data_IF_319713962749
#
_entry.id   IF_319713962749
#
_cell.length_a   1.000
_cell.length_b   1.000
_cell.length_c   1.000
_cell.angle_alpha   90.00
_cell.angle_beta   90.00
_cell.angle_gamma   90.00
#
_symmetry.space_group_name_H-M   'P 1'
#
loop_
_entity.id
_entity.type
_entity.pdbx_description
1 polymer ?
#
# COMPACT_ATOMS: atom_id res chain seq x y z
N UNK A 1 27.85 -31.39 -25.69
CA UNK A 1 26.73 -30.39 -24.60
C UNK A 1 25.71 -30.06 -25.00
N UNK A 2 24.55 -29.86 -25.15
CA UNK A 2 23.42 -29.29 -25.76
C UNK A 2 23.81 -28.06 -25.15
N UNK A 3 23.55 -26.90 -25.55
CA UNK A 3 23.43 -25.54 -24.71
C UNK A 3 21.69 -25.64 -24.48
N UNK A 4 21.97 -25.86 -22.95
CA UNK A 4 20.39 -25.51 -22.57
C UNK A 4 20.07 -23.87 -22.46
N UNK A 5 19.10 -23.57 -23.75
CA UNK A 5 18.69 -22.16 -24.22
C UNK A 5 18.02 -22.17 -22.53
N UNK A 6 18.70 -21.13 -21.93
CA UNK A 6 18.11 -20.39 -21.07
C UNK A 6 16.96 -19.88 -20.42
N UNK A 7 16.12 -19.83 -20.33
CA UNK A 7 14.68 -19.56 -20.04
C UNK A 7 14.77 -17.85 -20.41
N UNK A 8 14.25 -17.48 -20.90
CA UNK A 8 14.05 -15.66 -20.75
C UNK A 8 13.05 -15.20 -20.07
N UNK A 9 13.08 -14.20 -19.02
CA UNK A 9 11.92 -13.76 -18.32
C UNK A 9 10.86 -13.79 -18.88
N UNK A 10 10.24 -13.16 -19.84
CA UNK A 10 9.45 -13.44 -20.68
C UNK A 10 8.68 -14.55 -21.25
N UNK A 11 9.69 -15.12 -20.92
CA UNK A 11 8.97 -16.91 -21.39
C UNK A 11 8.40 -17.14 -20.33
N UNK A 12 8.55 -16.65 -19.14
CA UNK A 12 8.05 -17.19 -17.65
C UNK A 12 6.93 -15.79 -16.98
N UNK A 13 7.17 -14.60 -17.32
CA UNK A 13 6.33 -13.63 -16.87
C UNK A 13 6.20 -12.82 -18.18
N UNK A 14 5.07 -12.23 -18.16
CA UNK A 14 4.48 -11.60 -19.62
C UNK A 14 3.70 -9.99 -19.29
N UNK A 15 4.01 -9.16 -19.43
CA UNK A 15 3.17 -8.13 -19.10
C UNK A 15 1.80 -7.96 -20.26
N UNK A 16 0.95 -8.14 -19.68
CA UNK A 16 0.06 -7.86 -21.32
C UNK A 16 -1.91 -6.92 -20.55
N UNK A 17 -2.56 -6.74 -21.33
CA UNK A 17 -3.75 -5.70 -20.80
C UNK A 17 -4.46 -5.75 -19.70
N UNK A 18 -4.18 -7.41 -19.17
CA UNK A 18 -4.89 -7.59 -17.39
C UNK A 18 -3.80 -7.36 -16.61
N UNK A 19 -3.19 -7.24 -16.93
CA UNK A 19 -2.07 -7.05 -15.87
C UNK A 19 -0.61 -8.31 -16.06
N UNK A 20 0.42 -8.53 -14.97
CA UNK A 20 0.94 -9.70 -15.48
C UNK A 20 1.20 -10.86 -15.30
N UNK A 21 1.43 -11.45 -16.62
CA UNK A 21 0.57 -13.08 -17.26
C UNK A 21 1.74 -13.98 -17.21
N UNK A 22 1.85 -14.82 -16.01
CA UNK A 22 2.80 -16.51 -15.86
C UNK A 22 2.48 -16.92 -16.64
N UNK A 23 2.76 -17.11 -18.12
CA UNK A 23 2.52 -18.50 -18.85
C UNK A 23 2.62 -19.81 -18.76
N UNK A 24 3.12 -20.36 -17.74
CA UNK A 24 3.46 -21.72 -17.49
C UNK A 24 2.44 -22.09 -16.33
N UNK A 25 2.38 -21.53 -15.64
CA UNK A 25 1.53 -21.47 -14.22
C UNK A 25 0.54 -20.88 -14.41
N UNK A 26 -0.18 -20.50 -15.38
CA UNK A 26 -1.70 -19.75 -15.76
C UNK A 26 -2.24 -18.90 -15.06
N UNK A 27 -1.89 -18.28 -14.97
CA UNK A 27 -2.21 -17.30 -13.41
C UNK A 27 -1.99 -16.05 -13.89
N UNK A 28 -2.46 -15.17 -12.80
CA UNK A 28 -2.31 -13.13 -13.03
C UNK A 28 -1.52 -13.08 -12.07
N UNK A 29 -1.05 -11.99 -12.08
CA UNK A 29 -0.34 -11.30 -10.73
C UNK A 29 -1.23 -9.78 -10.98
N UNK A 30 -1.66 -9.40 -9.43
CA UNK A 30 -2.87 -7.98 -9.58
C UNK A 30 -3.44 -8.24 -10.67
N UNK A 31 -4.37 -8.98 -11.62
CA UNK A 31 -5.65 -8.14 -12.88
C UNK A 31 -5.71 -7.35 -12.61
N UNK A 32 -5.88 -6.23 -13.37
CA UNK A 32 -6.66 -5.08 -13.95
C UNK A 32 -8.43 -5.50 -14.13
N UNK A 33 -8.24 -6.69 -14.39
CA UNK A 33 -9.87 -7.35 -14.83
C UNK A 33 -10.23 -8.65 -14.55
N UNK A 34 -11.26 -8.86 -14.40
CA UNK A 34 -11.43 -10.46 -14.01
C UNK A 34 -10.70 -11.79 -15.02
N UNK A 35 -10.71 -12.72 -14.68
CA UNK A 35 -9.58 -13.68 -15.00
C UNK A 35 -9.96 -14.81 -14.06
N UNK A 36 -9.35 -15.60 -14.83
CA UNK A 36 -9.45 -17.37 -14.25
C UNK A 36 -8.78 -17.48 -12.79
N UNK A 37 -7.31 -17.67 -13.18
CA UNK A 37 -6.43 -17.19 -12.02
C UNK A 37 -5.92 -15.89 -11.30
N UNK A 38 -5.99 -15.52 -10.42
CA UNK A 38 -5.25 -14.31 -9.92
C UNK A 38 -4.29 -14.28 -8.69
N UNK A 39 -3.24 -14.17 -8.41
CA UNK A 39 -1.87 -14.17 -7.17
C UNK A 39 -2.14 -12.81 -6.65
N UNK A 40 -2.46 -12.05 -5.65
CA UNK A 40 -3.07 -10.99 -5.28
C UNK A 40 -2.02 -10.27 -4.18
N UNK A 41 -1.26 -9.20 -4.16
CA UNK A 41 -0.39 -9.00 -3.92
C UNK A 41 -0.61 -8.61 -2.57
N UNK A 42 -1.59 -7.37 -2.70
CA UNK A 42 -2.35 -6.56 -1.79
C UNK A 42 -3.34 -6.68 -1.59
N UNK A 43 -4.25 -5.72 -0.27
CA UNK A 43 -5.77 -5.08 -0.38
C UNK A 43 -6.37 -4.58 -0.67
N UNK A 44 -5.07 -3.45 -1.58
CA UNK A 44 -5.51 -2.13 -2.44
C UNK A 44 -6.71 -2.17 -3.81
N UNK A 45 -7.11 -1.49 -3.87
CA UNK A 45 -8.48 -1.92 -4.80
C UNK A 45 -7.82 -1.99 -6.11
N UNK A 46 -7.15 -1.18 -6.43
CA UNK A 46 -6.49 -1.15 -7.96
C UNK A 46 -5.34 -2.75 -8.14
N UNK A 47 -4.96 -3.43 -7.18
CA UNK A 47 -4.28 -4.27 -6.57
C UNK A 47 -5.48 -5.71 -6.78
N UNK A 48 -6.30 -5.84 -5.73
CA UNK A 48 -7.17 -6.45 -5.33
C UNK A 48 -8.62 -6.23 -5.80
N UNK A 49 -8.38 -6.78 -7.23
CA UNK A 49 -10.01 -6.50 -7.90
C UNK A 49 -10.75 -7.51 -7.43
N UNK A 50 -11.85 -7.61 -7.23
CA UNK A 50 -12.76 -8.91 -7.48
C UNK A 50 -13.22 -9.33 -8.85
N UNK A 51 -13.78 -10.62 -8.97
CA UNK A 51 -14.41 -11.41 -9.87
C UNK A 51 -13.80 -12.56 -10.33
N UNK A 52 -12.43 -12.81 -9.78
CA UNK A 52 -11.90 -14.06 -10.41
C UNK A 52 -12.39 -14.88 -9.99
N UNK A 53 -11.92 -16.14 -10.92
CA UNK A 53 -12.34 -17.50 -10.95
C UNK A 53 -11.71 -17.90 -9.55
N UNK A 54 -10.58 -17.80 -9.66
CA UNK A 54 -9.52 -18.22 -8.07
C UNK A 54 -8.97 -17.10 -7.81
N UNK A 55 -8.41 -16.85 -6.49
CA UNK A 55 -7.52 -15.80 -5.98
C UNK A 55 -6.65 -16.98 -4.81
N UNK A 56 -5.50 -16.61 -5.28
CA UNK A 56 -4.39 -16.77 -4.19
C UNK A 56 -3.26 -15.96 -3.38
N UNK A 57 -3.56 -15.50 -2.36
CA UNK A 57 -3.17 -14.18 -1.36
C UNK A 57 -3.07 -14.37 -0.19
N UNK A 58 -2.28 -13.65 0.56
CA UNK A 58 -2.15 -14.18 2.26
C UNK A 58 -3.71 -14.07 2.57
N UNK A 59 -3.64 -14.90 4.36
CA UNK A 59 -4.79 -14.43 4.53
C UNK A 59 -5.48 -13.42 5.05
N UNK A 60 -4.76 -12.46 5.02
CA UNK A 60 -5.17 -10.65 5.64
C UNK A 60 -5.55 -10.18 4.32
N UNK A 61 -4.96 -10.31 3.30
CA UNK A 61 -5.21 -9.85 2.11
C UNK A 61 -6.76 -10.73 1.68
N UNK A 62 -6.70 -12.20 1.54
CA UNK A 62 -8.40 -12.08 1.35
C UNK A 62 -9.36 -11.62 2.54
N UNK A 63 -8.57 -11.70 3.52
CA UNK A 63 -10.26 -11.00 4.62
C UNK A 63 -10.25 -9.47 4.29
N UNK A 64 -9.16 -8.92 3.88
CA UNK A 64 -10.18 -7.57 3.61
C UNK A 64 -10.61 -7.21 2.33
N UNK A 65 -10.00 -8.12 1.29
CA UNK A 65 -11.08 -8.44 0.11
C UNK A 65 -12.33 -8.73 0.53
N UNK A 66 -12.91 -9.14 1.30
CA UNK A 66 -13.55 -9.95 1.21
C UNK A 66 -14.35 -8.87 2.39
N UNK A 67 -13.87 -7.86 3.37
CA UNK A 67 -14.37 -6.72 3.97
C UNK A 67 -15.20 -5.88 2.79
N UNK A 68 -14.11 -6.17 1.84
CA UNK A 68 -14.56 -4.43 1.08
C UNK A 68 -15.65 -5.27 -0.37
N UNK A 69 -15.37 -6.40 -0.57
CA UNK A 69 -16.23 -6.60 -1.65
C UNK A 69 -17.75 -8.01 -1.82
N UNK A 70 -17.62 -8.23 0.02
CA UNK A 70 -18.37 -9.45 0.27
C UNK A 70 -17.71 -10.74 0.10
N UNK A 71 -19.12 -11.44 0.45
CA UNK A 71 -17.75 -13.15 0.12
C UNK A 71 -17.77 -13.73 -1.12
N UNK A 72 -18.70 -13.17 -1.69
CA UNK A 72 -18.50 -13.22 -3.58
C UNK A 72 -17.09 -13.11 -4.41
N UNK A 73 -16.36 -12.05 -3.46
CA UNK A 73 -15.20 -11.44 -4.11
C UNK A 73 -14.49 -12.01 -5.35
N UNK A 74 -14.29 -13.73 -4.89
CA UNK A 74 -13.74 -14.63 -6.06
C UNK A 74 -14.72 -15.81 -6.05
N UNK A 75 -14.78 -17.05 -7.30
CA UNK A 75 -15.02 -18.17 -7.05
C UNK A 75 -14.74 -19.33 -6.05
N UNK A 76 -13.28 -19.12 -5.96
CA UNK A 76 -12.51 -19.80 -5.16
C UNK A 76 -11.55 -18.69 -4.46
N UNK A 77 -11.16 -18.74 -3.11
CA UNK A 77 -9.89 -18.54 -2.38
C UNK A 77 -9.00 -19.15 -1.68
N UNK A 78 -7.86 -19.00 -1.87
CA UNK A 78 -6.84 -19.81 -1.35
C UNK A 78 -5.77 -18.93 -0.32
N UNK A 79 -5.64 -19.46 0.73
CA UNK A 79 -4.74 -18.49 2.06
C UNK A 79 -3.57 -19.17 1.72
N UNK A 80 -2.24 -18.54 1.55
CA UNK A 80 -0.60 -18.82 1.67
C UNK A 80 0.05 -18.04 2.56
N UNK A 81 0.98 -18.57 3.21
CA UNK A 81 1.88 -18.13 4.30
C UNK A 81 2.76 -17.48 3.50
N UNK A 82 3.35 -16.57 4.21
CA UNK A 82 4.70 -15.89 3.92
C UNK A 82 5.98 -17.41 3.91
N UNK A 83 6.35 -17.48 3.03
CA UNK A 83 8.04 -18.56 2.86
C UNK A 83 7.00 -19.65 2.56
N UNK A 84 5.29 -20.32 2.45
CA UNK A 84 5.04 -21.87 1.58
C UNK A 84 5.11 -21.08 -0.01
N UNK A 85 6.13 -22.74 -0.41
CA UNK A 85 5.97 -22.73 -1.70
C UNK A 85 4.86 -23.45 -2.44
N UNK A 86 4.42 -22.88 -3.61
CA UNK A 86 3.04 -23.54 -3.99
C UNK A 86 4.05 -23.78 -5.64
N UNK A 87 3.47 -25.36 -5.75
CA UNK A 87 3.50 -25.87 -7.42
C UNK A 87 2.36 -25.57 -8.23
N UNK A 88 2.55 -24.76 -9.52
CA UNK A 88 1.43 -24.52 -9.92
C UNK A 88 2.15 -24.90 -11.58
N UNK A 89 1.31 -26.22 -12.35
CA UNK A 89 2.10 -26.30 -13.59
C UNK A 89 3.25 -25.60 -14.19
N UNK A 90 4.64 -26.64 -13.02
CA UNK A 90 5.69 -26.18 -13.61
C UNK A 90 6.21 -25.00 -13.32
N UNK A 91 5.70 -24.10 -12.22
CA UNK A 91 6.60 -23.29 -11.95
C UNK A 91 6.19 -23.46 -10.26
N UNK A 92 7.14 -22.66 -9.70
CA UNK A 92 7.05 -22.58 -8.02
C UNK A 92 6.66 -20.97 -7.95
N UNK A 93 5.35 -20.71 -6.71
CA UNK A 93 5.08 -19.09 -6.07
C UNK A 93 5.52 -19.02 -4.90
N UNK A 94 5.83 -18.28 -4.34
CA UNK A 94 6.51 -18.25 -2.86
C UNK A 94 5.66 -16.49 -2.57
N UNK A 95 5.23 -16.75 -1.65
CA UNK A 95 5.33 -15.09 -0.77
C UNK A 95 5.67 -14.75 0.14
N UNK A 96 6.49 -13.63 0.25
CA UNK A 96 7.39 -12.60 0.81
C UNK A 96 6.70 -11.32 1.28
N UNK A 97 6.57 -11.37 3.00
CA UNK A 97 6.57 -10.04 3.40
C UNK A 97 7.25 -8.37 2.49
N UNK A 98 5.90 -7.60 2.11
CA UNK A 98 6.04 -6.41 1.47
C UNK A 98 6.29 -5.15 2.38
N UNK A 99 5.97 -5.41 3.40
CA UNK A 99 6.13 -4.25 4.45
C UNK A 99 5.35 -2.79 4.36
N UNK A 100 4.33 -3.05 3.19
CA UNK A 100 3.60 -1.81 2.97
C UNK A 100 2.14 -1.45 3.86
N UNK A 101 1.62 -2.94 3.61
CA UNK A 101 0.00 -2.87 4.64
C UNK A 101 -0.05 -3.93 4.61
N UNK A 102 -1.13 -4.26 6.03
CA UNK A 102 -1.11 -6.12 6.72
C UNK A 102 -1.16 -7.03 5.44
N UNK A 103 -0.83 -7.90 5.69
CA UNK A 103 -1.20 -8.94 4.48
C UNK A 103 -0.26 -8.63 3.00
N UNK A 104 0.60 -7.82 2.85
CA UNK A 104 1.10 -7.64 1.82
C UNK A 104 2.52 -8.59 1.36
N UNK A 105 2.69 -8.17 0.01
CA UNK A 105 3.30 -9.77 -0.14
C UNK A 105 3.75 -9.48 -1.84
N UNK A 106 5.42 -9.54 -1.70
CA UNK A 106 6.00 -10.22 -3.07
C UNK A 106 5.18 -11.50 -3.70
N UNK A 107 5.99 -11.42 -4.70
CA UNK A 107 4.92 -12.56 -5.27
C UNK A 107 6.58 -13.25 -5.76
N UNK A 108 7.43 -14.08 -5.46
CA UNK A 108 8.58 -15.08 -6.07
C UNK A 108 7.94 -15.77 -7.24
N UNK A 109 8.07 -16.02 -8.04
CA UNK A 109 7.95 -17.03 -9.37
C UNK A 109 8.98 -17.36 -9.74
N UNK A 110 9.02 -19.21 -9.53
CA UNK A 110 10.78 -19.72 -10.41
C UNK A 110 10.29 -20.56 -10.72
N UNK A 111 11.27 -21.05 -11.95
CA UNK A 111 10.80 -21.84 -13.06
C UNK A 111 12.63 -22.36 -14.00
N UNK A 112 12.48 -23.70 -13.98
CA UNK A 112 13.75 -23.60 -14.89
C UNK A 112 15.56 -23.12 -14.56
N UNK A 113 15.36 -23.08 -13.11
CA UNK A 113 16.26 -21.84 -12.55
C UNK A 113 16.23 -20.33 -12.57
N UNK A 114 15.68 -20.14 -13.29
CA UNK A 114 14.80 -18.46 -13.44
C UNK A 114 14.31 -18.25 -12.04
N UNK A 115 13.95 -16.64 -11.50
CA UNK A 115 13.30 -16.25 -10.11
C UNK A 115 12.91 -14.89 -10.71
N UNK A 116 11.67 -14.72 -10.85
CA UNK A 116 11.39 -13.45 -11.00
C UNK A 116 10.51 -12.90 -9.57
N UNK A 117 10.55 -11.70 -9.15
CA UNK A 117 10.20 -11.38 -8.19
C UNK A 117 9.20 -10.06 -8.18
N UNK A 118 7.66 -9.94 -8.38
CA UNK A 118 7.00 -9.00 -8.00
C UNK A 118 6.81 -8.56 -7.26
N UNK A 119 7.16 -7.20 -6.56
CA UNK A 119 7.16 -6.96 -5.53
C UNK A 119 6.06 -6.32 -4.90
N UNK A 120 4.86 -6.03 -5.85
CA UNK A 120 3.62 -5.24 -5.82
C UNK A 120 4.29 -3.86 -5.09
N UNK A 121 3.40 -3.47 -4.19
CA UNK A 121 3.92 -2.15 -3.02
C UNK A 121 4.20 -2.83 -2.21
N UNK A 122 5.86 -1.73 -1.91
CA UNK A 122 6.40 -2.42 -0.32
C UNK A 122 6.50 -0.94 -0.21
N UNK A 123 7.67 -1.18 1.47
CA UNK A 123 8.09 -0.42 2.16
C UNK A 123 9.53 -1.12 3.00
N UNK A 124 10.42 -0.41 2.62
CA UNK A 124 11.70 -1.53 3.13
C UNK A 124 12.00 -0.76 4.56
N UNK A 125 11.30 0.42 5.17
CA UNK A 125 11.16 0.49 6.41
C UNK A 125 9.77 -0.12 6.91
N UNK A 126 10.77 -0.64 8.58
CA UNK A 126 9.62 -1.72 9.31
C UNK A 126 8.21 -0.93 9.61
N UNK A 127 7.33 -1.52 9.92
CA UNK A 127 5.99 -0.63 10.16
C UNK A 127 5.39 -1.60 10.81
N UNK A 128 4.51 -0.39 11.87
CA UNK A 128 3.92 -1.56 13.30
C UNK A 128 2.95 -1.99 12.90
N UNK A 129 2.82 -2.00 12.09
CA UNK A 129 1.09 -2.52 11.47
C UNK A 129 0.99 -3.73 10.45
N UNK A 130 1.90 -4.24 10.29
CA UNK A 130 2.36 -5.10 9.29
C UNK A 130 3.71 -5.84 9.37
N UNK A 131 3.78 -7.17 8.61
CA UNK A 131 5.36 -8.13 8.63
C UNK A 131 6.09 -7.14 7.73
N UNK A 132 7.48 -6.99 8.32
CA UNK A 132 8.21 -6.03 8.03
C UNK A 132 9.01 -6.56 6.37
N UNK A 133 9.36 -6.07 5.78
CA UNK A 133 9.98 -5.99 4.66
C UNK A 133 10.93 -7.40 4.46
N UNK A 134 11.10 -8.63 3.11
CA UNK A 134 11.75 -9.29 2.95
C UNK A 134 12.59 -8.91 1.92
N UNK A 135 13.73 -9.05 1.78
CA UNK A 135 14.38 -8.33 1.04
C UNK A 135 14.96 -10.12 0.11
N UNK A 136 14.45 -10.42 -1.45
CA UNK A 136 14.31 -11.82 -1.77
C UNK A 136 15.23 -11.25 -3.16
N UNK A 137 16.16 -12.39 -2.69
CA UNK A 137 17.10 -12.51 -4.09
C UNK A 137 16.62 -13.08 -5.37
N UNK A 138 16.87 -12.47 -6.57
CA UNK A 138 16.16 -12.69 -8.28
C UNK A 138 17.23 -12.86 -9.18
N UNK A 139 16.33 -13.02 -10.54
CA UNK A 139 17.04 -12.78 -11.48
C UNK A 139 16.97 -11.49 -12.50
N UNK A 140 15.19 -11.09 -12.27
CA UNK A 140 14.55 -10.32 -12.50
C UNK A 140 13.64 -9.97 -11.20
N UNK A 141 13.67 -8.55 -11.37
CA UNK A 141 12.83 -7.55 -9.83
C UNK A 141 11.75 -7.21 -10.59
N UNK A 142 10.44 -6.70 -10.38
CA UNK A 142 9.42 -6.41 -11.03
C UNK A 142 9.15 -5.20 -9.61
N UNK A 143 9.47 -4.12 -9.99
CA UNK A 143 9.23 -2.89 -8.53
C UNK A 143 8.41 -1.68 -9.35
N UNK A 144 7.29 -0.94 -8.15
CA UNK A 144 7.17 -0.07 -7.96
C UNK A 144 7.76 0.64 -8.24
N UNK A 145 7.35 2.08 -8.77
CA UNK A 145 8.31 3.57 -8.51
C UNK A 145 7.27 4.67 -7.80
N UNK A 146 6.36 4.58 -7.18
CA UNK A 146 5.54 5.86 -6.69
C UNK A 146 5.87 6.90 -6.17
N UNK A 147 7.03 6.81 -5.59
CA UNK A 147 7.99 7.63 -5.10
C UNK A 147 9.30 7.70 -5.74
N UNK A 148 9.48 7.39 -7.03
CA UNK A 148 10.34 7.46 -8.09
C UNK A 148 11.42 8.11 -8.40
N UNK A 149 11.01 9.46 -7.99
CA UNK A 149 11.84 10.20 -7.93
C UNK A 149 12.68 11.27 -7.08
N UNK A 150 14.09 11.53 -6.80
CA UNK A 150 14.84 12.09 -6.11
C UNK A 150 13.84 12.94 -5.25
N UNK A 151 13.19 13.91 -5.68
CA UNK A 151 12.51 14.64 -4.32
C UNK A 151 11.92 13.66 -3.28
N UNK A 152 11.50 12.74 -3.86
CA UNK A 152 11.04 11.85 -2.68
C UNK A 152 12.12 11.20 -1.82
N UNK A 153 12.11 11.84 -0.84
CA UNK A 153 13.24 11.41 0.45
C UNK A 153 12.44 11.40 1.65
N UNK A 154 11.55 10.64 1.95
CA UNK A 154 10.54 10.62 3.45
C UNK A 154 12.17 10.49 4.84
N UNK A 155 11.57 11.60 5.82
CA UNK A 155 12.14 11.71 6.79
C UNK A 155 11.37 10.67 7.69
N UNK A 156 11.40 10.64 9.24
CA UNK A 156 11.29 10.09 10.02
C UNK A 156 9.61 9.81 10.67
N UNK A 157 9.00 8.73 10.03
CA UNK A 157 7.39 8.84 10.43
C UNK A 157 7.27 9.57 12.09
N UNK A 158 8.33 9.47 13.20
CA UNK A 158 8.04 9.30 14.49
C UNK A 158 8.13 11.46 14.19
N UNK A 159 9.21 11.96 14.09
CA UNK A 159 9.24 13.27 13.98
C UNK A 159 7.99 13.78 13.22
N UNK A 160 7.10 13.62 12.53
CA UNK A 160 5.76 13.58 11.66
C UNK A 160 4.76 13.63 12.71
N UNK A 161 4.71 12.28 13.70
CA UNK A 161 3.94 12.28 14.53
C UNK A 161 4.09 13.63 15.32
N UNK A 162 5.09 13.56 16.36
CA UNK A 162 5.79 14.69 16.73
C UNK A 162 5.28 16.19 16.75
N UNK A 163 5.55 16.31 15.87
CA UNK A 163 4.65 17.69 14.70
C UNK A 163 3.79 17.70 14.80
N UNK A 164 2.02 16.61 15.12
CA UNK A 164 0.74 16.70 15.13
C UNK A 164 0.60 16.57 16.63
N UNK A 165 1.50 15.96 17.44
CA UNK A 165 1.16 16.37 19.03
C UNK A 165 1.53 17.55 19.37
N UNK A 166 2.20 18.27 19.07
CA UNK A 166 2.61 18.99 19.27
C UNK A 166 1.45 20.26 19.13
N UNK A 167 0.85 20.27 17.48
CA UNK A 167 0.11 20.90 16.93
C UNK A 167 -0.96 20.59 18.49
N UNK A 168 -1.70 19.17 18.82
CA UNK A 168 -2.62 18.96 19.92
C UNK A 168 -2.66 20.13 20.41
N UNK A 169 -1.20 19.53 21.57
CA UNK A 169 -0.87 20.32 22.93
C UNK A 169 -0.76 22.11 22.82
N UNK A 170 -0.49 22.33 21.48
CA UNK A 170 -0.73 24.15 21.66
C UNK A 170 -1.61 24.87 20.85
N UNK A 171 -2.53 23.71 20.42
CA UNK A 171 -4.12 24.23 19.67
C UNK A 171 -4.77 23.29 20.74
N UNK A 172 -4.89 23.20 21.47
CA UNK A 172 -5.60 22.22 22.38
C UNK A 172 -7.48 22.71 22.60
N UNK A 173 -7.52 23.60 22.15
CA UNK A 173 -9.36 23.80 21.88
C UNK A 173 -9.87 23.50 20.82
N UNK A 174 -8.74 23.55 19.28
CA UNK A 174 -9.12 22.67 18.33
C UNK A 174 -9.10 21.22 17.96
N UNK A 175 -9.86 20.59 17.15
CA UNK A 175 -10.07 19.06 16.89
C UNK A 175 -9.14 19.37 15.45
N UNK A 176 -7.84 17.92 15.91
CA UNK A 176 -7.07 17.89 14.76
C UNK A 176 -7.88 16.41 13.79
N UNK A 177 -8.05 16.62 12.80
CA UNK A 177 -8.31 16.11 11.59
C UNK A 177 -7.48 15.45 10.45
N UNK A 178 -6.94 13.95 10.62
CA UNK A 178 -6.03 13.50 9.71
C UNK A 178 -6.52 12.52 8.94
N UNK A 179 -6.78 13.07 7.59
CA UNK A 179 -6.81 12.80 6.44
C UNK A 179 -5.75 11.28 6.35
N UNK A 180 -6.37 10.22 5.80
CA UNK A 180 -5.14 8.93 5.65
C UNK A 180 -5.98 7.68 5.26
N UNK A 181 -5.58 7.03 4.12
CA UNK A 181 -6.47 6.37 3.43
C UNK A 181 -6.63 5.13 4.51
N UNK A 182 -8.16 4.23 3.93
CA UNK A 182 -8.49 3.57 4.85
C UNK A 182 -8.12 2.72 4.86
N UNK A 183 -7.68 1.86 3.91
CA UNK A 183 -6.06 0.36 4.26
C UNK A 183 -4.93 1.11 4.47
N UNK A 184 -4.45 0.63 5.72
CA UNK A 184 -2.94 0.88 5.63
C UNK A 184 -3.02 2.13 6.60
N UNK A 185 -2.54 3.26 5.72
CA UNK A 185 -2.31 4.56 6.17
C UNK A 185 -2.79 5.15 7.65
N UNK A 186 -4.14 4.70 7.80
CA UNK A 186 -4.87 5.30 9.25
C UNK A 186 -4.32 3.87 9.68
N UNK A 187 -3.72 2.96 9.93
CA UNK A 187 -3.65 1.94 11.18
C UNK A 187 -2.63 2.11 11.79
N UNK A 188 -1.55 2.61 10.00
CA UNK A 188 -0.46 3.23 10.83
C UNK A 188 0.28 4.40 11.65
N UNK A 189 -0.78 5.42 11.34
CA UNK A 189 -0.78 6.89 11.55
C UNK A 189 -1.22 6.40 12.74
N UNK A 190 -2.40 5.64 13.79
CA UNK A 190 -3.18 5.44 14.78
C UNK A 190 -2.03 4.58 15.37
N UNK A 191 -1.57 3.58 15.07
CA UNK A 191 -0.22 2.98 15.73
C UNK A 191 1.22 4.07 16.21
N UNK A 192 1.58 5.04 15.34
CA UNK A 192 2.36 5.62 15.21
C UNK A 192 2.15 7.08 16.33
N UNK A 193 0.87 7.43 16.71
CA UNK A 193 0.65 7.93 17.64
C UNK A 193 0.34 7.54 18.93
N UNK A 194 0.40 6.17 18.85
CA UNK A 194 0.08 5.00 20.32
C UNK A 194 1.26 5.26 20.96
N UNK A 195 2.73 4.51 19.63
CA UNK A 195 4.27 4.71 20.05
C UNK A 195 5.04 5.78 20.73
N UNK A 196 4.18 7.13 20.40
CA UNK A 196 5.03 8.26 20.70
C UNK A 196 3.97 8.80 22.14
N UNK A 197 2.95 7.70 22.97
CA UNK A 197 2.57 7.66 24.49
C UNK A 197 1.38 8.39 23.95
N UNK A 198 1.05 8.44 23.15
CA UNK A 198 -0.59 9.78 23.23
C UNK A 198 -1.45 8.47 23.16
N UNK A 199 -2.27 8.84 24.48
CA UNK A 199 -2.84 7.59 25.41
C UNK A 199 -4.73 7.78 25.66
N UNK A 200 -4.92 9.23 24.68
CA UNK A 200 -6.88 9.38 24.97
C UNK A 200 -7.08 8.71 23.71
N UNK A 201 -8.19 8.73 23.15
CA UNK A 201 -9.54 8.21 22.35
C UNK A 201 -8.88 8.87 21.46
N UNK A 202 -8.47 8.16 20.23
CA UNK A 202 -8.64 8.29 19.16
C UNK A 202 -9.74 8.01 18.07
N UNK A 203 -10.54 9.36 17.28
CA UNK A 203 -11.78 8.94 16.82
C UNK A 203 -11.51 9.05 15.04
N UNK A 204 -12.87 8.22 14.77
CA UNK A 204 -12.78 7.45 13.82
C UNK A 204 -13.85 7.79 12.97
N UNK A 205 -13.66 7.98 11.40
CA UNK A 205 -14.50 8.08 10.55
C UNK A 205 -15.26 7.07 10.11
N UNK A 206 -16.62 6.65 9.68
CA UNK A 206 -16.99 5.36 9.99
C UNK A 206 -17.10 4.63 8.39
N UNK A 207 -16.48 5.33 7.43
CA UNK A 207 -15.65 4.45 6.37
C UNK A 207 -14.37 3.73 6.54
N UNK A 208 -13.42 4.20 8.00
CA UNK A 208 -11.89 3.69 8.79
C UNK A 208 -12.61 2.48 9.36
N UNK A 209 -13.56 2.02 9.88
CA UNK A 209 -14.27 1.72 11.07
C UNK A 209 -14.07 0.36 10.91
N UNK A 210 -14.27 -0.69 9.51
CA UNK A 210 -14.57 -2.18 9.38
C UNK A 210 -13.14 -2.45 9.30
N UNK A 211 -12.10 -1.91 8.73
CA UNK A 211 -10.94 -2.06 8.48
C UNK A 211 -9.88 -1.86 9.49
N UNK A 212 -10.38 -0.88 10.64
CA UNK A 212 -9.53 -0.97 11.91
C UNK A 212 -9.89 -1.45 12.56
N UNK A 213 -11.02 -1.89 12.59
CA UNK A 213 -11.19 -3.02 13.53
C UNK A 213 -10.40 -4.43 13.49
N UNK A 214 -10.30 -4.81 11.67
CA UNK A 214 -9.47 -5.73 11.71
C UNK A 214 -8.48 -5.99 12.40
N UNK A 215 -7.36 -4.89 12.07
CA UNK A 215 -5.98 -4.38 12.39
C UNK A 215 -6.17 -5.00 13.55
N UNK A 216 -7.06 -4.17 14.34
CA UNK A 216 -6.97 -4.27 15.85
C UNK A 216 -7.13 -5.54 16.60
N UNK A 217 -7.21 -6.72 15.91
CA UNK A 217 -7.25 -7.93 15.86
C UNK A 217 -5.85 -8.59 16.24
N UNK A 218 -4.55 -7.84 15.50
CA UNK A 218 -3.41 -7.80 15.20
C UNK A 218 -2.27 -7.42 15.97
N UNK A 219 -3.19 -6.19 16.14
CA UNK A 219 -2.60 -4.95 16.42
C UNK A 219 -3.05 -4.23 17.76
N UNK A 220 -2.64 -3.71 18.85
CA UNK A 220 -3.02 -2.64 20.07
C UNK A 220 -2.94 -1.39 19.39
N UNK A 221 -3.97 -0.64 18.97
CA UNK A 221 -4.52 0.29 18.38
C UNK A 221 -4.77 1.42 19.03
N UNK A 222 -5.39 0.90 20.60
CA UNK A 222 -5.58 1.72 22.08
C UNK A 222 -6.99 2.28 21.75
N UNK A 223 -7.61 2.60 22.54
CA UNK A 223 -8.39 3.01 22.29
C UNK A 223 -9.24 3.91 21.36
N UNK A 224 -10.30 3.52 20.53
CA UNK A 224 -10.90 4.12 19.30
C UNK A 224 -12.42 3.96 19.61
N UNK A 225 -12.70 5.39 18.93
CA UNK A 225 -14.53 5.62 18.97
C UNK A 225 -14.79 6.54 17.53
N UNK A 226 -16.06 5.78 17.08
CA UNK A 226 -16.58 6.68 16.50
C UNK A 226 -17.37 8.02 17.00
N UNK A 227 -17.33 9.15 15.51
CA UNK A 227 -17.46 10.39 16.15
C UNK A 227 -18.90 10.33 15.87
N UNK A 228 -19.85 9.01 15.45
CA UNK A 228 -21.45 9.20 15.11
C UNK A 228 -21.67 9.37 16.94
N UNK A 229 -22.56 10.21 17.14
CA UNK A 229 -22.90 10.51 18.95
C UNK A 229 -22.42 10.92 19.62
N UNK A 230 -20.81 11.27 19.65
CA UNK A 230 -20.43 12.02 20.47
C UNK A 230 -20.61 13.46 20.55
N UNK A 231 -20.75 13.58 21.77
CA UNK A 231 -21.39 15.67 21.66
C UNK A 231 -19.92 16.46 20.87
N UNK A 232 -20.32 17.60 20.51
CA UNK A 232 -19.01 18.66 19.61
C UNK A 232 -17.96 19.31 20.69
N UNK A 233 -18.28 19.09 21.76
CA UNK A 233 -17.69 19.86 23.19
C UNK A 233 -16.94 18.79 23.78
N UNK A 234 -16.81 16.95 23.43
CA UNK A 234 -15.81 16.29 23.79
C UNK A 234 -14.74 15.99 22.39
N UNK A 235 -15.13 16.50 21.36
CA UNK A 235 -14.25 16.60 20.26
C UNK A 235 -13.62 17.63 20.55
N UNK A 236 -13.18 18.86 21.33
CA UNK A 236 -11.94 19.94 21.78
C UNK A 236 -10.97 19.24 21.74
N UNK A 237 -9.67 19.68 21.07
CA UNK A 237 -8.49 19.13 21.53
C UNK A 237 -8.09 17.00 20.61
N UNK A 238 -9.66 16.99 20.32
CA UNK A 238 -9.67 15.54 20.23
C UNK A 238 -8.44 15.22 18.59
N UNK A 239 -8.01 13.88 18.61
CA UNK A 239 -7.51 13.65 17.09
C UNK A 239 -8.47 12.83 16.63
N UNK A 240 -8.96 12.65 15.05
CA UNK A 240 -9.86 12.16 14.40
C UNK A 240 -9.68 11.88 13.06
N UNK A 241 -9.26 10.42 12.75
CA UNK A 241 -8.97 10.02 11.53
C UNK A 241 -9.94 9.84 10.43
N UNK A 242 -9.97 10.00 9.03
CA UNK A 242 -10.71 10.34 8.24
C UNK A 242 -10.25 9.64 6.75
N UNK A 243 -11.29 9.52 5.54
CA UNK A 243 -10.60 9.32 4.20
C UNK A 243 -10.50 11.00 4.12
N UNK A 244 -9.35 11.00 2.95
CA UNK A 244 -8.71 12.41 2.22
C UNK A 244 -9.57 13.33 2.06
N UNK A 245 -11.04 12.93 1.64
CA UNK A 245 -12.17 12.94 0.57
C UNK A 245 -13.07 13.55 1.98
N UNK A 246 -12.89 13.31 3.21
CA UNK A 246 -13.91 13.53 4.08
C UNK A 246 -13.12 14.93 4.97
N UNK A 247 -12.19 15.01 4.77
CA UNK A 247 -11.42 16.55 5.33
C UNK A 247 -12.17 18.18 4.68
N UNK A 248 -12.65 18.04 3.01
CA UNK A 248 -13.90 18.45 2.41
C UNK A 248 -14.97 18.60 2.80
N UNK A 249 -15.86 17.75 3.39
CA UNK A 249 -17.02 17.40 3.93
C UNK A 249 -17.69 17.94 4.81
N UNK A 250 -19.21 18.06 4.54
CA UNK A 250 -19.77 18.14 5.97
C UNK A 250 -19.44 17.70 7.15
N UNK A 251 -19.09 16.71 7.49
CA UNK A 251 -18.64 15.52 8.24
C UNK A 251 -17.79 16.63 9.20
N UNK A 252 -16.37 17.54 8.71
CA UNK A 252 -15.84 18.60 9.56
C UNK A 252 -16.48 19.24 9.96
N UNK A 253 -17.83 19.71 9.92
CA UNK A 253 -18.60 20.33 10.90
C UNK A 253 -19.35 20.68 12.12
N UNK A 254 -18.67 18.77 12.50
CA UNK A 254 -18.87 17.99 13.99
C UNK A 254 -17.57 18.82 14.95
N UNK A 255 -16.64 18.76 14.48
CA UNK A 255 -15.37 19.49 15.48
C UNK A 255 -15.92 20.98 15.58
N UNK A 256 -15.13 21.51 16.73
CA UNK A 256 -14.89 22.43 17.05
C UNK A 256 -13.35 22.99 16.15
N UNK A 257 -13.68 23.85 15.68
CA UNK A 257 -12.78 24.68 15.03
C UNK A 257 -11.24 23.86 14.42
N UNK A 258 -11.65 23.09 13.36
CA UNK A 258 -11.19 21.85 13.33
C UNK A 258 -9.70 22.38 12.31
N UNK A 259 -8.69 21.80 12.90
CA UNK A 259 -6.93 21.57 12.42
C UNK A 259 -7.23 20.45 11.24
N UNK A 260 -7.07 20.69 9.75
CA UNK A 260 -6.95 19.66 9.03
C UNK A 260 -5.53 19.42 8.58
N UNK A 261 -5.26 17.72 8.80
CA UNK A 261 -4.14 17.29 8.55
C UNK A 261 -4.06 16.16 7.30
N UNK A 262 -2.85 16.12 6.88
CA UNK A 262 -3.22 14.67 5.74
C UNK A 262 -1.63 14.16 5.77
N UNK A 263 -2.15 12.84 6.09
CA UNK A 263 -0.41 11.69 5.52
C UNK A 263 -0.79 11.10 4.95
N UNK A 264 0.21 11.50 4.01
CA UNK A 264 0.93 11.22 2.83
C UNK A 264 2.28 11.13 2.30
N UNK A 265 3.22 10.79 1.71
CA UNK A 265 4.13 10.99 1.44
C UNK A 265 4.31 11.93 0.24
N UNK A 266 3.29 12.34 -0.23
CA UNK A 266 2.94 13.49 -1.15
C UNK A 266 3.38 14.49 -0.74
N UNK A 267 3.06 14.29 1.10
CA UNK A 267 3.14 16.43 1.71
C UNK A 267 4.53 16.72 1.70
N UNK A 268 5.34 15.74 0.97
CA UNK A 268 6.54 15.92 1.02
C UNK A 268 7.60 17.12 -0.16
N UNK A 269 5.95 17.29 -1.16
CA UNK A 269 5.76 18.73 -2.42
C UNK A 269 4.89 19.60 -1.68
N UNK A 270 5.30 21.00 -1.20
CA UNK A 270 4.67 21.97 -0.19
C UNK A 270 3.58 22.09 -1.58
N UNK A 271 3.80 21.95 -2.64
CA UNK A 271 2.42 22.70 -4.02
C UNK A 271 1.21 21.73 -3.56
N UNK A 272 1.46 20.44 -3.39
CA UNK A 272 0.39 19.70 -2.89
C UNK A 272 0.33 19.73 -1.74
N UNK A 273 0.48 20.03 -0.62
CA UNK A 273 -0.16 20.41 0.40
C UNK A 273 -1.03 21.09 0.34
N UNK A 274 -0.70 22.60 -0.32
CA UNK A 274 -1.75 23.70 -0.51
C UNK A 274 -2.69 23.68 -1.24
N UNK A 275 -2.70 22.76 -2.17
CA UNK A 275 -3.61 22.01 -3.42
C UNK A 275 -4.62 21.81 -2.53
N UNK A 276 -4.49 20.73 -1.49
CA UNK A 276 -5.19 20.08 -0.43
C UNK A 276 -6.05 21.21 0.46
N UNK A 277 -5.28 22.16 0.47
CA UNK A 277 -5.62 23.11 1.41
C UNK A 277 -5.41 22.75 3.05
N UNK A 278 -4.55 21.70 3.40
CA UNK A 278 -3.99 21.19 4.15
C UNK A 278 -3.67 22.41 5.35
N UNK A 279 -3.58 22.54 6.46
CA UNK A 279 -2.78 23.30 7.43
C UNK A 279 -1.99 22.42 8.18
N UNK A 280 -2.03 21.48 8.28
CA UNK A 280 -0.22 20.38 8.92
C UNK A 280 -0.48 19.44 7.90
N UNK A 281 0.64 19.73 6.88
CA UNK A 281 0.87 18.55 6.30
C UNK A 281 1.61 17.21 6.74
N UNK A 282 1.69 15.96 7.09
CA UNK A 282 2.36 15.16 7.30
C UNK A 282 3.37 14.05 6.38
N UNK A 283 4.14 14.48 6.34
CA UNK A 283 4.83 13.38 5.85
C UNK A 283 5.30 11.72 5.95
N UNK A 284 4.29 11.10 5.92
CA UNK A 284 4.21 9.73 6.08
C UNK A 284 3.69 8.56 4.99
N UNK A 285 4.96 8.07 4.48
CA UNK A 285 3.97 6.81 3.42
C UNK A 285 4.29 5.49 3.75
N UNK A 286 3.75 4.67 3.23
CA UNK A 286 3.53 3.21 3.36
C UNK A 286 4.12 2.53 2.37
N UNK A 287 4.80 3.45 1.20
CA UNK A 287 5.44 2.76 0.26
C UNK A 287 6.95 3.24 0.44
N UNK A 288 8.48 2.63 -0.30
CA UNK A 288 9.31 2.87 -0.18
C UNK A 288 9.52 4.10 -1.25
N UNK A 289 10.74 5.12 -0.62
CA UNK A 289 11.26 6.37 -0.74
C UNK A 289 12.23 6.29 -2.10
N UNK A 290 12.75 7.12 -2.21
CA UNK A 290 13.58 7.17 -3.62
C UNK A 290 15.14 5.90 -3.09
N UNK A 291 15.18 6.50 -1.69
CA UNK A 291 15.90 5.73 -1.30
C UNK A 291 15.87 4.47 -1.01
N UNK A 292 15.30 4.05 -0.74
CA UNK A 292 14.26 2.80 -0.19
C UNK A 292 14.73 1.74 -1.78
N UNK A 293 13.61 2.71 -2.94
CA UNK A 293 13.78 1.86 -3.84
C UNK A 293 15.17 1.47 -4.50
N UNK A 294 16.15 2.76 -4.94
CA UNK A 294 17.37 2.41 -5.71
C UNK A 294 17.93 1.31 -4.17
N UNK A 295 18.27 1.35 -2.83
CA UNK A 295 18.60 0.28 -2.05
C UNK A 295 18.18 -1.25 -2.12
N UNK A 296 16.64 -1.19 -2.68
CA UNK A 296 15.88 -2.45 -2.90
C UNK A 296 16.81 -3.09 -3.72
N UNK A 297 16.82 -2.21 -5.23
CA UNK A 297 16.82 -2.80 -6.43
C UNK A 297 18.38 -3.33 -6.67
N UNK A 298 19.21 -2.50 -5.93
CA UNK A 298 20.81 -2.97 -5.64
C UNK A 298 21.33 -4.14 -4.83
N UNK A 299 20.14 -4.32 -3.51
CA UNK A 299 20.13 -5.66 -3.00
C UNK A 299 20.04 -6.44 -3.42
N UNK A 300 18.83 -6.62 -4.42
CA UNK A 300 17.70 -7.76 -4.88
C UNK A 300 19.13 -8.67 -6.08
N UNK A 301 19.59 -8.11 -6.29
CA UNK A 301 21.01 -9.01 -7.02
C UNK A 301 20.75 -9.36 -8.59
N UNK A 302 19.24 -8.48 -8.41
CA UNK A 302 18.73 -8.93 -10.27
C UNK A 302 19.45 -8.06 -11.09
N UNK A 303 19.58 -8.97 -12.57
CA UNK A 303 20.26 -8.58 -13.34
C UNK A 303 19.56 -7.53 -14.85
N UNK A 304 18.16 -7.69 -14.19
CA UNK A 304 17.13 -6.83 -15.05
C UNK A 304 16.22 -6.64 -13.88
N UNK A 305 15.82 -5.15 -14.34
CA UNK A 305 14.85 -4.49 -13.41
C UNK A 305 13.31 -3.96 -14.51
N UNK A 306 12.39 -4.56 -13.96
CA UNK A 306 11.52 -4.10 -14.89
C UNK A 306 10.62 -2.86 -13.70
N UNK A 307 9.93 -1.92 -14.54
CA UNK A 307 10.00 -1.46 -13.67
C UNK A 307 8.12 -0.92 -13.35
N UNK A 308 7.25 -0.33 -13.12
CA UNK A 308 6.03 -0.56 -12.51
C UNK A 308 5.65 0.49 -12.01
N UNK A 309 3.94 1.39 -12.40
CA UNK A 309 3.55 2.27 -11.26
C UNK A 309 4.41 3.59 -11.12
N UNK A 310 3.93 4.78 -11.03
CA UNK A 310 4.77 6.11 -10.53
C UNK A 310 5.47 6.44 -11.75
N UNK A 311 6.78 6.96 -11.03
CA UNK A 311 7.56 7.21 -12.10
C UNK A 311 8.86 7.07 -12.31
N UNK A 312 8.56 5.37 -13.30
CA UNK A 312 8.98 4.64 -13.85
C UNK A 312 10.59 5.19 -14.98
N UNK A 313 10.14 6.29 -15.64
CA UNK A 313 11.51 6.66 -16.39
C UNK A 313 12.92 6.91 -15.79
N UNK A 314 12.36 8.10 -14.45
CA UNK A 314 13.44 8.23 -13.03
C UNK A 314 14.14 6.62 -12.62
N UNK A 315 13.51 5.96 -12.14
CA UNK A 315 14.28 5.03 -12.03
C UNK A 315 14.58 4.05 -13.02
N UNK A 316 13.93 3.57 -14.49
CA UNK A 316 15.10 3.53 -15.12
C UNK A 316 16.29 4.05 -15.52
N UNK A 317 15.94 5.42 -15.61
CA UNK A 317 17.26 6.06 -15.95
C UNK A 317 18.84 5.77 -15.16
N UNK A 318 18.00 5.50 -13.58
CA UNK A 318 18.98 5.68 -12.26
C UNK A 318 19.47 4.32 -12.36
N UNK A 319 19.35 3.30 -12.89
CA UNK A 319 19.13 1.69 -12.93
C UNK A 319 20.45 2.00 -14.06
N UNK A 320 20.06 2.65 -15.06
CA UNK A 320 21.21 2.39 -16.68
C UNK A 320 22.22 3.16 -16.04
N UNK A 321 22.40 4.62 -15.04
CA UNK A 321 23.57 4.84 -14.45
C UNK A 321 24.30 3.82 -13.42
N UNK A 322 23.64 2.83 -13.22
CA UNK A 322 24.32 1.77 -12.62
C UNK A 322 24.82 0.54 -13.47
N UNK A 323 25.18 0.39 -14.23
CA UNK A 323 24.94 -0.56 -15.34
C UNK A 323 24.25 -2.07 -15.36
N UNK A 324 22.48 -1.16 -14.59
CA UNK A 324 21.57 -2.37 -14.75
C UNK A 324 20.76 -2.18 -15.79
N UNK A 325 20.10 -3.59 -16.52
CA UNK A 325 19.16 -3.69 -17.53
C UNK A 325 17.68 -2.78 -16.54
N UNK A 326 17.24 -2.13 -17.76
CA UNK A 326 16.11 -1.63 -17.19
C UNK A 326 14.95 -1.59 -17.96
N UNK A 327 13.72 -1.65 -17.78
CA UNK A 327 12.48 -1.33 -18.66
C UNK A 327 11.74 -0.93 -17.97
N UNK A 328 10.76 -0.16 -18.76
CA UNK A 328 9.54 -0.03 -17.78
C UNK A 328 8.48 -1.13 -18.69
N UNK A 329 7.16 -1.08 -17.72
CA UNK A 329 6.33 -1.74 -18.15
C UNK A 329 4.78 -0.95 -19.17
N UNK A 330 4.70 -0.03 -18.14
CA UNK A 330 3.73 0.86 -18.71
C UNK A 330 2.33 0.39 -18.41
N UNK A 331 1.80 -0.22 -17.31
CA UNK A 331 0.50 -1.11 -17.00
C UNK A 331 -0.50 0.00 -17.07
N UNK A 332 -1.49 0.19 -17.62
CA UNK A 332 -2.83 0.85 -17.85
C UNK A 332 -3.46 0.37 -16.35
N UNK A 333 -4.35 0.78 -15.68
CA UNK A 333 -5.86 0.21 -15.00
C UNK A 333 -4.50 0.19 -13.19
N UNK A 334 -3.84 0.67 -13.38
CA UNK A 334 -3.28 0.61 -11.74
C UNK A 334 -3.50 2.21 -11.82
N UNK A 335 -4.08 2.61 -10.58
CA UNK A 335 -3.93 4.36 -10.07
C UNK A 335 -3.39 4.79 -9.13
N UNK A 336 -2.46 5.59 -8.24
CA UNK A 336 -2.54 5.72 -7.27
C UNK A 336 -3.31 6.09 -6.43
N UNK A 337 -4.21 4.60 -5.29
CA UNK A 337 -5.16 4.86 -4.37
C UNK A 337 -5.10 6.62 -4.01
N UNK A 338 -3.82 7.53 -4.06
CA UNK A 338 -3.90 9.06 -3.44
C UNK A 338 -4.62 9.77 -5.18
N UNK A 339 -4.97 8.81 -5.36
CA UNK A 339 -5.33 9.91 -7.02
C UNK A 339 -7.02 9.67 -6.92
N UNK A 340 -7.44 8.07 -6.76
CA UNK A 340 -8.18 7.71 -6.55
C UNK A 340 -9.63 8.28 -5.76
N UNK A 341 -9.49 8.39 -4.85
CA UNK A 341 -10.54 8.94 -3.45
C UNK A 341 -11.41 9.86 -3.56
N UNK A 342 -10.41 10.68 -4.87
CA UNK A 342 -10.77 12.11 -5.05
C UNK A 342 -12.44 11.60 -6.21
N UNK A 343 -12.75 11.08 -6.82
CA UNK A 343 -13.56 10.45 -7.83
C UNK A 343 -14.90 10.21 -7.55
N UNK A 344 -15.45 8.99 -6.37
CA UNK A 344 -16.18 8.27 -5.82
C UNK A 344 -16.59 7.97 -5.07
N UNK A 345 -17.17 9.31 -4.19
CA UNK A 345 -17.62 9.66 -2.95
C UNK A 345 -19.76 9.26 -3.25
N UNK A 346 -19.91 9.40 -4.90
CA UNK A 346 -21.37 9.93 -4.83
C UNK A 346 -22.70 8.36 -4.89
N UNK A 347 -21.83 7.03 -4.47
CA UNK A 347 -22.99 6.13 -4.90
C UNK A 347 -22.92 5.46 -3.69
N UNK A 348 -23.16 5.52 -2.50
CA UNK A 348 -23.20 4.65 -1.48
C UNK A 348 -24.15 5.01 -0.28
N UNK A 349 -25.14 6.04 -0.58
CA UNK A 349 -26.08 6.51 0.22
C UNK A 349 -27.90 6.02 -0.38
N UNK A 350 -28.15 5.23 -0.09
CA UNK A 350 -29.51 4.98 -0.44
C UNK A 350 -30.00 4.03 1.47
#
# INVERSE_FOLDING_TARGET
MTYLERMRPEDLLIPTPAGLYCRRGDFYIDPVRAVDKAVITHGHSDHARPGHGAVLATRETLDLMRLRYGDDFAGTAQAVRYGETLHLDGTTVTLHPAGHVLGSAQVAVAADGLTIVASGDYKDVADPTCAPFELVRCDVFITEATFGLPVFRHGDAGAEIDKLLRSVALFAERAHLVGAYSLGKAQRVIALIRAAGYDKPIYLHGALDAITRYYANAIDLGELRNVRGTPKTHLAGAIALCPPSALKDVWTRRFPDPLTSFASGWMRVRARARQHGVELPLVISDHADWNGLTATVAATGASEIWVTHGAEEALVHWCGTQNLAARPLHFVGYGDEDEADGGNASEATA
#
